data_IF_488339831876
#
_entry.id   IF_488339831876
#
_cell.length_a   1.000
_cell.length_b   1.000
_cell.length_c   1.000
_cell.angle_alpha   90.00
_cell.angle_beta   90.00
_cell.angle_gamma   90.00
#
_symmetry.space_group_name_H-M   'P 1'
#
loop_
_entity.id
_entity.type
_entity.pdbx_description
1 polymer ?
#
# COMPACT_ATOMS: atom_id res chain seq x y z
N UNK A 1 2.66 34.01 9.17
CA UNK A 1 4.12 33.59 8.44
C UNK A 1 4.04 32.72 7.10
N UNK A 2 4.15 33.16 5.76
CA UNK A 2 4.41 31.97 4.43
C UNK A 2 5.21 31.71 4.76
N UNK A 3 5.66 30.28 5.03
CA UNK A 3 7.09 29.11 4.88
C UNK A 3 7.29 29.18 3.41
N UNK A 4 8.35 30.07 3.22
CA UNK A 4 9.34 30.19 1.77
C UNK A 4 9.28 28.56 1.67
N UNK A 5 9.04 28.63 0.32
CA UNK A 5 8.66 27.18 -0.61
C UNK A 5 9.82 26.66 -0.92
N UNK A 6 10.89 27.28 -0.65
CA UNK A 6 12.20 26.34 -0.45
C UNK A 6 12.29 24.86 0.63
N UNK A 7 12.04 23.88 -0.92
CA UNK A 7 11.93 22.39 -0.64
C UNK A 7 11.14 21.83 0.64
N UNK A 8 9.95 21.47 0.88
CA UNK A 8 8.79 20.89 1.42
C UNK A 8 9.90 19.52 2.41
N UNK A 9 10.38 20.03 3.75
CA UNK A 9 10.88 18.45 4.05
C UNK A 9 10.00 17.51 4.50
N UNK A 10 10.70 16.15 4.05
CA UNK A 10 9.45 14.99 4.87
C UNK A 10 10.64 13.71 5.62
N UNK A 11 10.17 13.04 6.61
CA UNK A 11 10.62 12.08 7.33
C UNK A 11 9.96 10.70 6.81
N UNK A 12 10.41 9.90 6.60
CA UNK A 12 10.35 8.64 6.28
C UNK A 12 10.41 7.79 7.27
N UNK A 13 9.20 6.99 7.69
CA UNK A 13 9.45 5.98 8.60
C UNK A 13 9.17 4.70 8.20
N UNK A 14 9.39 3.41 8.88
CA UNK A 14 9.22 2.33 8.13
C UNK A 14 9.75 2.44 6.91
N UNK A 15 10.26 2.81 6.73
CA UNK A 15 11.34 3.43 5.29
C UNK A 15 10.85 2.23 4.05
N UNK A 16 10.97 0.63 3.87
CA UNK A 16 11.07 0.12 3.23
C UNK A 16 12.42 -0.12 2.48
N UNK A 17 11.70 -0.30 1.32
CA UNK A 17 12.93 0.21 0.22
C UNK A 17 12.66 1.48 -0.67
N UNK A 18 12.15 2.38 0.42
CA UNK A 18 11.86 3.85 -0.17
C UNK A 18 11.04 4.07 -1.25
N UNK A 19 9.85 3.90 -1.04
CA UNK A 19 8.47 3.75 -1.67
C UNK A 19 7.76 5.15 -1.42
N UNK A 20 7.47 5.38 -0.26
CA UNK A 20 7.14 7.25 0.05
C UNK A 20 8.70 7.92 -0.24
N UNK A 21 9.52 7.82 -0.16
CA UNK A 21 10.70 8.78 -0.14
C UNK A 21 11.11 9.15 -1.85
N UNK A 22 10.88 7.80 -2.67
CA UNK A 22 10.78 8.29 -3.95
C UNK A 22 9.53 9.05 -4.38
N UNK A 23 8.46 8.50 -4.30
CA UNK A 23 7.50 9.34 -5.01
C UNK A 23 6.94 10.48 -4.49
N UNK A 24 7.46 10.95 -2.99
CA UNK A 24 7.41 12.40 -2.44
C UNK A 24 8.94 13.12 -2.97
N UNK A 25 9.94 12.56 -3.43
CA UNK A 25 10.88 13.34 -4.38
C UNK A 25 10.60 13.72 -5.79
N UNK A 26 10.07 12.50 -6.41
CA UNK A 26 9.29 12.77 -7.81
C UNK A 26 8.28 14.27 -7.54
N UNK A 27 7.84 14.68 -6.76
CA UNK A 27 6.59 15.88 -6.32
C UNK A 27 7.61 17.12 -5.72
N UNK A 28 9.01 16.94 -5.59
CA UNK A 28 9.62 17.97 -5.32
C UNK A 28 9.74 18.23 -4.07
N UNK A 29 9.70 17.16 -2.84
CA UNK A 29 9.84 17.23 -1.61
C UNK A 29 11.60 16.65 -1.29
N UNK A 30 12.00 16.71 0.18
CA UNK A 30 13.37 16.70 0.04
C UNK A 30 13.10 15.55 1.48
N UNK A 31 14.17 14.42 1.19
CA UNK A 31 14.07 13.36 2.47
C UNK A 31 14.61 13.98 3.59
N UNK A 32 14.67 14.16 4.87
CA UNK A 32 15.22 14.75 5.63
C UNK A 32 15.98 13.48 6.88
N UNK A 33 14.91 12.60 7.04
CA UNK A 33 15.24 11.30 8.01
C UNK A 33 14.51 9.91 7.44
N UNK A 34 15.20 8.88 7.38
CA UNK A 34 14.70 7.59 7.55
C UNK A 34 14.77 6.69 8.43
N UNK A 35 13.54 6.26 9.22
CA UNK A 35 13.54 4.71 10.01
C UNK A 35 13.30 4.04 9.25
N UNK A 36 14.36 2.51 9.61
CA UNK A 36 13.99 0.98 8.89
C UNK A 36 14.92 0.16 9.86
N UNK A 37 14.28 -0.98 9.74
CA UNK A 37 14.86 -2.03 10.68
C UNK A 37 15.66 -3.36 9.69
N UNK A 38 15.53 -3.41 8.81
CA UNK A 38 16.24 -4.15 8.10
C UNK A 38 16.93 -4.05 7.25
N UNK A 39 18.09 -5.11 7.87
CA UNK A 39 19.41 -5.07 6.84
C UNK A 39 19.32 -5.11 5.37
N UNK A 40 18.76 -5.20 4.80
CA UNK A 40 18.31 -5.50 2.93
C UNK A 40 17.93 -4.21 2.81
N UNK A 41 16.92 -3.72 3.11
CA UNK A 41 15.74 -2.66 2.96
C UNK A 41 17.21 -1.31 3.00
N UNK A 42 17.83 -1.61 4.42
CA UNK A 42 19.18 -0.08 4.53
C UNK A 42 20.03 0.10 3.47
N UNK A 43 20.26 -1.15 2.96
CA UNK A 43 21.15 -1.73 1.61
C UNK A 43 20.59 -0.62 0.24
N UNK A 44 19.24 -1.07 0.15
CA UNK A 44 18.63 -0.13 -0.64
C UNK A 44 18.23 1.31 -0.43
N UNK A 45 18.11 1.89 0.70
CA UNK A 45 17.85 3.28 0.93
C UNK A 45 19.31 3.73 1.02
N UNK A 46 20.23 3.05 1.39
CA UNK A 46 21.56 3.81 1.38
C UNK A 46 22.29 4.39 -0.27
N UNK A 47 21.76 3.18 -0.95
CA UNK A 47 21.96 3.16 -2.28
C UNK A 47 21.27 4.15 -3.64
N UNK A 48 20.27 4.99 -2.99
CA UNK A 48 19.79 6.39 -2.99
C UNK A 48 19.76 7.25 -2.24
N UNK A 49 19.98 7.43 -0.98
CA UNK A 49 19.79 8.55 -0.24
C UNK A 49 20.92 8.68 0.96
N UNK A 50 22.62 8.07 0.44
CA UNK A 50 23.54 7.89 1.00
C UNK A 50 23.35 8.97 2.21
N UNK A 51 23.15 10.29 2.14
CA UNK A 51 23.42 11.32 2.50
C UNK A 51 22.14 11.78 3.83
N UNK A 52 20.57 10.87 3.58
CA UNK A 52 20.36 11.52 4.22
C UNK A 52 20.40 10.45 5.53
N UNK A 53 19.92 10.98 6.86
CA UNK A 53 20.05 9.63 8.50
C UNK A 53 19.25 8.81 8.63
N UNK A 54 19.48 7.77 8.52
CA UNK A 54 19.50 6.54 8.92
C UNK A 54 18.99 6.16 9.80
N UNK A 55 18.07 5.92 10.90
CA UNK A 55 18.10 4.88 12.44
C UNK A 55 17.11 3.95 11.95
N UNK A 56 17.56 2.71 12.63
CA UNK A 56 17.20 1.53 12.87
C UNK A 56 16.18 1.08 13.54
N UNK A 57 15.97 0.94 14.75
CA UNK A 57 14.80 0.56 15.29
C UNK A 57 13.84 1.50 16.24
N UNK A 58 13.20 2.02 15.66
CA UNK A 58 12.02 3.07 16.10
C UNK A 58 11.09 3.43 17.72
N UNK A 59 11.73 1.80 17.99
CA UNK A 59 11.35 1.66 19.56
C UNK A 59 12.85 2.39 20.42
N UNK A 60 13.71 2.60 19.91
CA UNK A 60 15.03 3.10 20.85
C UNK A 60 15.34 4.73 19.84
N UNK A 61 14.65 5.09 19.14
CA UNK A 61 14.75 6.22 18.64
C UNK A 61 14.42 7.55 19.53
N UNK A 62 15.13 8.49 19.87
CA UNK A 62 14.58 9.84 20.35
C UNK A 62 13.95 11.26 19.66
N UNK A 63 13.26 11.73 20.34
CA UNK A 63 12.89 12.92 19.67
C UNK A 63 13.63 13.81 19.06
N UNK A 64 14.41 14.15 19.62
CA UNK A 64 15.58 15.07 19.29
C UNK A 64 16.69 14.53 18.37
N UNK A 65 16.51 13.15 17.57
CA UNK A 65 17.57 12.99 16.84
C UNK A 65 16.79 12.90 15.57
N UNK A 66 15.85 13.40 15.54
CA UNK A 66 14.88 13.20 14.46
C UNK A 66 14.40 15.20 14.04
N UNK A 67 15.31 15.15 12.91
CA UNK A 67 15.28 16.76 11.87
C UNK A 67 13.72 16.83 12.18
N UNK A 68 13.55 18.22 11.99
CA UNK A 68 12.29 18.69 11.78
C UNK A 68 11.94 18.72 9.99
N UNK A 69 10.82 18.72 10.00
CA UNK A 69 9.98 18.33 8.57
C UNK A 69 8.48 18.21 8.71
N UNK A 70 8.26 19.13 7.73
CA UNK A 70 6.35 19.33 7.56
C UNK A 70 5.67 18.21 7.73
N UNK A 71 6.50 17.03 7.02
CA UNK A 71 5.73 15.94 6.63
C UNK A 71 6.82 14.65 7.37
N UNK A 72 5.55 13.93 8.25
CA UNK A 72 5.96 12.74 8.31
C UNK A 72 4.96 11.22 7.51
N UNK A 73 5.53 10.39 6.68
CA UNK A 73 5.29 9.40 6.37
C UNK A 73 5.30 8.09 6.97
N UNK A 74 4.84 6.61 6.64
CA UNK A 74 5.15 5.72 6.99
C UNK A 74 3.98 4.48 6.88
N UNK A 75 4.38 3.35 6.74
CA UNK A 75 3.18 2.52 6.96
C UNK A 75 3.72 1.49 7.91
N UNK A 76 3.17 1.11 9.16
CA UNK A 76 3.24 0.75 10.24
C UNK A 76 3.01 -1.05 10.15
N UNK A 77 4.20 -2.14 10.50
CA UNK A 77 4.09 -3.49 10.01
C UNK A 77 2.42 -4.07 10.39
N UNK A 78 1.93 -4.52 9.36
CA UNK A 78 0.32 -4.84 8.90
C UNK A 78 -0.01 -6.25 9.05
N UNK A 79 0.91 -6.53 9.58
CA UNK A 79 1.41 -8.58 9.99
C UNK A 79 0.67 -9.22 10.23
N UNK A 80 -0.32 -8.19 11.89
CA UNK A 80 -0.97 -8.66 12.89
C UNK A 80 -2.24 -8.15 12.54
N UNK A 81 -2.66 -7.17 11.53
CA UNK A 81 -3.77 -6.48 11.10
C UNK A 81 -4.13 -7.89 9.93
N UNK A 82 -3.60 -8.19 9.32
CA UNK A 82 -3.64 -9.06 7.88
C UNK A 82 -4.76 -9.98 7.99
N UNK A 83 -5.60 -10.01 7.27
CA UNK A 83 -6.46 -11.23 6.55
C UNK A 83 -6.00 -12.58 5.83
N UNK A 84 -4.82 -12.20 5.96
CA UNK A 84 -3.62 -13.55 5.11
C UNK A 84 -3.17 -14.35 6.12
N UNK A 85 -3.55 -14.38 7.44
CA UNK A 85 -2.68 -14.95 8.26
C UNK A 85 -4.00 -15.98 8.88
N UNK A 86 -4.99 -15.98 7.95
CA UNK A 86 -6.14 -16.76 7.90
C UNK A 86 -6.79 -17.48 9.69
N UNK A 87 -6.79 -18.75 10.39
CA UNK A 87 -7.12 -19.82 11.15
C UNK A 87 -6.32 -19.02 12.41
N UNK A 88 -4.80 -18.56 12.28
CA UNK A 88 -4.12 -18.19 13.74
C UNK A 88 -4.73 -16.83 14.17
N UNK A 89 -5.72 -16.23 13.97
CA UNK A 89 -6.48 -15.03 14.68
C UNK A 89 -5.76 -13.91 13.95
N UNK A 90 -6.05 -12.41 14.38
CA UNK A 90 -5.52 -11.09 14.42
C UNK A 90 -5.23 -10.46 15.58
N UNK A 91 -3.62 -10.38 15.41
CA UNK A 91 -3.48 -9.64 17.12
C UNK A 91 -3.21 -8.27 17.40
N UNK A 92 -3.66 -7.97 15.88
CA UNK A 92 -3.99 -6.28 15.50
C UNK A 92 -3.04 -5.64 16.44
N UNK A 93 -3.55 -3.96 16.82
CA UNK A 93 -2.22 -3.27 17.65
C UNK A 93 -2.09 -3.93 18.50
N UNK A 94 -2.16 -4.69 19.25
CA UNK A 94 -1.64 -5.60 20.41
C UNK A 94 -0.52 -6.46 19.89
N UNK A 95 -0.72 -6.81 18.58
CA UNK A 95 0.47 -7.72 18.07
C UNK A 95 2.12 -6.97 17.87
N UNK A 96 3.12 -7.61 18.62
CA UNK A 96 4.84 -7.01 18.17
C UNK A 96 4.55 -6.11 17.15
N UNK A 97 4.46 -6.61 15.54
CA UNK A 97 4.72 -6.08 14.83
C UNK A 97 3.81 -5.20 14.50
N UNK A 98 2.26 -4.66 14.25
CA UNK A 98 1.27 -3.78 14.56
C UNK A 98 1.08 -2.69 15.30
N UNK A 99 1.85 -3.60 16.80
CA UNK A 99 2.05 -2.60 17.83
C UNK A 99 2.64 -1.41 17.75
N UNK A 100 3.77 -1.38 17.20
CA UNK A 100 4.76 -0.15 16.24
C UNK A 100 3.68 1.12 15.68
N UNK A 101 2.84 0.80 15.51
CA UNK A 101 1.96 2.47 15.71
C UNK A 101 1.98 2.96 17.03
N UNK A 102 2.14 2.53 18.12
CA UNK A 102 2.02 3.09 19.70
C UNK A 102 3.62 4.10 19.24
N UNK A 103 4.81 3.16 20.03
CA UNK A 103 6.04 4.15 19.20
C UNK A 103 6.17 5.32 18.44
N UNK A 104 5.68 4.81 17.53
CA UNK A 104 5.38 6.07 16.20
C UNK A 104 4.35 7.21 16.37
N UNK A 105 3.16 6.45 17.20
CA UNK A 105 2.89 7.73 17.52
C UNK A 105 3.13 9.01 18.94
N UNK A 106 4.15 8.30 19.52
CA UNK A 106 4.69 8.81 20.82
C UNK A 106 5.33 9.78 19.99
N UNK A 107 6.10 9.75 19.24
CA UNK A 107 7.17 10.31 18.74
C UNK A 107 6.43 11.64 17.70
N UNK A 108 5.32 11.19 16.79
CA UNK A 108 3.85 12.15 16.12
C UNK A 108 3.48 13.02 17.29
N UNK A 109 3.51 12.58 18.73
CA UNK A 109 2.75 13.15 19.54
C UNK A 109 3.59 14.57 20.09
N UNK A 110 5.07 14.02 20.32
CA UNK A 110 5.93 14.59 20.76
C UNK A 110 6.34 15.79 19.78
N UNK A 111 6.57 15.69 18.40
CA UNK A 111 7.18 16.46 17.40
C UNK A 111 6.31 17.77 16.76
N UNK A 112 5.15 16.61 16.49
CA UNK A 112 3.89 17.62 16.35
C UNK A 112 4.30 17.72 14.84
N UNK A 113 4.32 16.83 13.47
CA UNK A 113 4.15 17.23 12.28
C UNK A 113 2.96 18.13 11.56
N UNK A 114 3.12 18.88 10.82
CA UNK A 114 2.18 19.55 10.06
C UNK A 114 1.35 18.63 9.62
N UNK A 115 1.29 17.08 9.02
CA UNK A 115 1.25 16.36 8.19
C UNK A 115 1.47 14.81 8.76
N UNK A 116 0.89 14.14 9.19
CA UNK A 116 0.98 12.61 9.09
C UNK A 116 0.11 11.70 7.67
N UNK A 117 1.10 11.00 7.34
CA UNK A 117 0.48 10.10 6.17
C UNK A 117 0.83 8.66 6.26
N UNK A 118 -0.19 8.24 6.67
CA UNK A 118 -0.13 6.66 6.88
C UNK A 118 -1.14 5.32 5.66
N UNK A 119 0.38 4.39 5.04
CA UNK A 119 -0.36 3.45 4.69
C UNK A 119 -0.60 2.11 5.55
N UNK A 120 -1.68 1.54 5.23
CA UNK A 120 -1.94 0.16 6.06
C UNK A 120 -2.77 -1.00 5.00
N UNK A 121 -2.94 -2.31 5.44
CA UNK A 121 -4.14 -3.11 4.56
C UNK A 121 -5.13 -2.50 4.93
N UNK A 122 -6.17 -2.99 4.38
CA UNK A 122 -7.76 -3.24 4.04
C UNK A 122 -8.28 -3.64 5.62
N UNK A 123 -7.78 -4.38 5.99
CA UNK A 123 -7.66 -5.39 7.22
C UNK A 123 -7.79 -4.56 8.27
N UNK A 124 -7.09 -3.39 8.45
CA UNK A 124 -6.97 -2.80 9.29
C UNK A 124 -8.34 -2.00 9.85
N UNK A 125 -9.34 -1.32 8.93
CA UNK A 125 -10.70 -1.25 9.30
C UNK A 125 -11.67 -2.10 9.59
N UNK A 126 -11.18 -3.28 9.74
CA UNK A 126 -12.16 -4.61 10.65
C UNK A 126 -11.52 -5.38 11.60
N UNK A 127 -9.99 -4.96 11.99
CA UNK A 127 -9.24 -5.25 13.09
C UNK A 127 -9.93 -5.40 14.54
N UNK A 128 -10.05 -6.37 14.93
CA UNK A 128 -10.09 -6.55 16.47
C UNK A 128 -11.68 -6.04 16.53
N UNK A 129 -12.87 -5.98 15.17
CA UNK A 129 -14.67 -5.69 15.07
C UNK A 129 -14.47 -4.30 14.68
N UNK A 130 -12.85 -3.88 14.01
CA UNK A 130 -13.28 -2.29 14.06
C UNK A 130 -12.44 -1.82 14.87
N UNK A 131 -12.00 -1.96 16.23
CA UNK A 131 -11.44 -0.85 17.21
C UNK A 131 -10.15 -0.51 17.14
N UNK A 132 -9.08 -1.88 16.40
CA UNK A 132 -7.73 -1.20 16.16
C UNK A 132 -8.08 0.52 15.32
N UNK A 133 -8.50 0.52 14.05
CA UNK A 133 -8.57 1.81 13.41
C UNK A 133 -9.43 2.68 14.14
N UNK A 134 -10.46 2.56 15.37
CA UNK A 134 -10.64 3.42 15.97
C UNK A 134 -9.67 4.12 16.72
N UNK A 135 -8.83 3.41 17.70
CA UNK A 135 -7.62 3.17 18.24
C UNK A 135 -6.69 4.70 17.68
N UNK A 136 -6.61 4.07 16.61
CA UNK A 136 -5.71 4.99 15.34
C UNK A 136 -6.56 6.66 15.01
N UNK A 137 -7.64 6.61 15.09
CA UNK A 137 -8.48 7.89 14.98
C UNK A 137 -8.41 8.68 16.16
N UNK A 138 -8.80 8.33 17.34
CA UNK A 138 -8.61 8.70 18.70
C UNK A 138 -7.58 8.85 18.76
N UNK A 139 -6.09 8.48 18.75
CA UNK A 139 -4.71 8.60 19.42
C UNK A 139 -4.45 10.33 18.62
N UNK A 140 -4.85 10.16 17.19
CA UNK A 140 -4.21 10.93 16.33
C UNK A 140 -5.56 12.27 16.39
N UNK A 141 -6.57 12.91 16.60
CA UNK A 141 -7.58 13.50 17.33
C UNK A 141 -6.94 14.16 18.54
N UNK A 142 -6.93 12.77 19.56
CA UNK A 142 -6.85 13.41 20.92
C UNK A 142 -5.51 14.95 20.84
N UNK A 143 -4.49 14.78 20.05
CA UNK A 143 -3.40 15.17 19.94
C UNK A 143 -3.60 16.94 18.77
N UNK A 144 -5.02 17.28 18.50
CA UNK A 144 -5.63 18.06 17.34
C UNK A 144 -5.19 17.63 15.60
N UNK A 145 -5.12 16.58 15.31
CA UNK A 145 -5.22 16.10 14.21
C UNK A 145 -6.48 15.97 13.58
N UNK A 146 -6.83 16.31 12.02
CA UNK A 146 -7.84 15.73 11.57
C UNK A 146 -7.52 14.72 10.45
N UNK A 147 -8.13 13.91 10.95
CA UNK A 147 -7.95 12.52 10.38
C UNK A 147 -8.60 11.79 9.21
N UNK A 148 -8.18 12.26 8.21
CA UNK A 148 -9.08 11.38 6.99
C UNK A 148 -8.79 10.43 6.43
N UNK A 149 -9.30 9.29 6.14
CA UNK A 149 -8.79 7.92 5.50
C UNK A 149 -9.83 7.66 4.21
N UNK A 150 -9.18 7.14 3.14
CA UNK A 150 -10.07 5.90 1.76
C UNK A 150 -8.98 5.28 1.72
N UNK A 151 -9.46 4.06 0.95
CA UNK A 151 -9.25 2.80 1.01
C UNK A 151 -9.16 3.32 -1.18
N UNK A 152 -7.87 2.92 -1.75
CA UNK A 152 -7.54 3.09 -3.25
C UNK A 152 -6.62 1.64 -3.59
N UNK A 153 -6.96 1.57 -4.84
CA UNK A 153 -6.17 0.64 -5.28
C UNK A 153 -5.40 0.80 -6.52
N UNK A 154 -4.32 0.50 -6.73
CA UNK A 154 -3.00 1.29 -7.15
C UNK A 154 -3.40 0.34 -8.69
N UNK A 155 -4.42 -0.61 -9.58
CA UNK A 155 -4.71 -0.64 -10.87
C UNK A 155 -5.37 0.58 -11.47
N UNK A 156 -5.77 1.84 -10.34
CA UNK A 156 -6.42 3.16 -10.96
C UNK A 156 -5.36 4.16 -11.09
N UNK A 157 -3.87 3.60 -10.30
CA UNK A 157 -2.96 5.07 -10.19
C UNK A 157 -1.94 5.06 -11.41
N UNK A 158 -1.86 3.57 -12.19
CA UNK A 158 -0.88 3.36 -13.11
C UNK A 158 0.14 2.39 -12.66
N UNK A 159 -0.31 1.57 -11.41
CA UNK A 159 0.01 0.12 -11.47
C UNK A 159 -0.39 -0.77 -11.95
N UNK A 160 -0.18 -2.00 -12.48
CA UNK A 160 -0.51 -3.05 -13.25
C UNK A 160 -0.96 -4.18 -12.21
N UNK A 161 -1.11 -3.80 -11.19
CA UNK A 161 -1.38 -4.51 -9.72
C UNK A 161 -2.55 -4.37 -9.14
N UNK A 162 -3.90 -5.32 -8.76
CA UNK A 162 -4.84 -4.93 -7.64
C UNK A 162 -3.96 -5.26 -6.20
N UNK A 163 -3.89 -3.85 -5.84
CA UNK A 163 -4.07 -4.07 -4.55
C UNK A 163 -4.30 -2.47 -3.57
N UNK A 164 -5.77 -3.07 -3.25
CA UNK A 164 -6.26 -2.28 -2.67
C UNK A 164 -5.51 -2.06 -0.66
N UNK A 165 -5.20 -0.49 -0.40
CA UNK A 165 -4.90 0.09 0.59
C UNK A 165 -5.81 0.98 1.18
N UNK A 166 -5.95 1.13 2.83
CA UNK A 166 -6.29 1.97 3.34
C UNK A 166 -4.97 3.37 3.13
N UNK A 167 -5.52 4.82 2.57
CA UNK A 167 -4.49 6.05 3.14
C UNK A 167 -5.27 6.58 4.17
N UNK A 168 -4.56 7.15 5.40
CA UNK A 168 -4.73 7.81 6.44
C UNK A 168 -3.84 8.92 6.00
N UNK A 169 -4.54 10.36 6.46
CA UNK A 169 -3.86 11.43 6.04
C UNK A 169 -4.14 12.42 7.55
N UNK A 170 -3.38 12.81 8.94
CA UNK A 170 -3.89 13.42 9.74
C UNK A 170 -3.00 14.67 9.53
N UNK A 171 -4.08 16.01 9.27
CA UNK A 171 -3.59 16.86 8.90
C UNK A 171 -3.81 18.04 10.28
N UNK A 172 -2.75 18.59 10.65
CA UNK A 172 -2.54 19.61 12.40
C UNK A 172 -3.98 20.66 12.37
N UNK A 173 -4.72 20.53 12.95
CA UNK A 173 -5.92 21.41 13.07
C UNK A 173 -6.07 21.68 11.42
N UNK A 174 -6.34 21.23 10.51
CA UNK A 174 -6.77 21.40 9.16
C UNK A 174 -7.52 20.29 8.96
N UNK A 175 -9.16 19.87 9.19
CA UNK A 175 -9.63 18.78 8.25
C UNK A 175 -9.55 18.96 6.55
N UNK A 176 -10.03 20.37 6.09
CA UNK A 176 -10.37 20.38 5.02
C UNK A 176 -9.22 20.10 4.00
N UNK A 177 -7.29 20.16 4.49
CA UNK A 177 -6.96 19.85 3.90
C UNK A 177 -6.29 18.16 4.05
N UNK A 178 -6.92 17.60 5.40
CA UNK A 178 -6.54 16.68 5.62
C UNK A 178 -7.67 15.49 4.11
N UNK A 179 -9.16 16.26 4.36
CA UNK A 179 -9.95 16.01 3.34
C UNK A 179 -9.77 15.52 1.90
N UNK A 180 -9.13 16.96 1.41
CA UNK A 180 -8.89 17.55 0.19
C UNK A 180 -7.54 16.57 -0.24
N UNK A 181 -6.51 15.98 0.70
CA UNK A 181 -5.36 15.47 0.27
C UNK A 181 -6.04 14.53 -0.24
N UNK A 182 -6.80 13.58 0.31
CA UNK A 182 -7.16 12.15 0.08
C UNK A 182 -8.47 12.32 -0.94
N UNK A 183 -9.15 13.11 -1.43
CA UNK A 183 -10.65 13.24 -1.86
C UNK A 183 -10.73 14.50 -2.65
N UNK A 184 -11.09 13.77 -4.31
CA UNK A 184 -11.51 14.69 -5.56
C UNK A 184 -13.05 15.37 -5.15
N UNK A 185 -13.11 17.06 -5.09
CA UNK A 185 -14.30 17.20 -5.33
C UNK A 185 -15.61 16.47 -6.47
N UNK A 186 -15.04 15.52 -7.59
CA UNK A 186 -15.55 15.05 -8.90
C UNK A 186 -15.67 13.51 -8.32
N UNK A 187 -16.58 12.72 -8.54
CA UNK A 187 -16.14 11.51 -9.00
C UNK A 187 -15.69 11.03 -10.40
N UNK A 188 -14.95 10.17 -10.43
CA UNK A 188 -14.39 9.66 -11.86
C UNK A 188 -15.43 8.84 -12.29
N UNK A 189 -15.20 8.26 -13.57
CA UNK A 189 -16.31 7.15 -14.30
C UNK A 189 -16.09 5.76 -13.58
N UNK A 190 -17.18 5.14 -12.65
CA UNK A 190 -16.47 3.47 -12.48
C UNK A 190 -16.47 3.11 -13.75
N UNK A 191 -14.76 2.28 -13.61
CA UNK A 191 -14.67 0.93 -13.84
C UNK A 191 -15.77 -0.16 -14.74
N UNK A 192 -16.19 -0.51 -15.65
CA UNK A 192 -16.81 -1.52 -15.70
C UNK A 192 -16.14 -2.86 -15.79
N UNK A 193 -16.70 -3.91 -14.88
CA UNK A 193 -15.99 -5.66 -15.45
C UNK A 193 -15.04 -5.84 -15.15
N UNK A 194 -14.24 -5.14 -13.91
CA UNK A 194 -12.38 -5.42 -12.59
C UNK A 194 -12.62 -6.76 -12.70
N UNK A 195 -13.24 -7.54 -12.75
CA UNK A 195 -12.62 -9.07 -12.28
C UNK A 195 -12.19 -9.94 -13.89
N UNK A 196 -12.53 -9.06 -14.88
CA UNK A 196 -12.57 -9.28 -16.33
C UNK A 196 -11.02 -9.11 -16.82
N UNK A 197 -10.22 -7.93 -16.37
CA UNK A 197 -8.96 -7.82 -16.08
C UNK A 197 -7.84 -9.18 -15.35
N UNK A 198 -8.70 -9.71 -14.81
CA UNK A 198 -7.38 -10.79 -14.43
C UNK A 198 -7.80 -12.19 -15.64
N UNK A 199 -9.07 -12.26 -16.39
CA UNK A 199 -9.48 -13.18 -17.33
C UNK A 199 -8.71 -13.00 -18.81
N UNK A 200 -8.65 -11.28 -18.93
CA UNK A 200 -8.33 -10.89 -20.30
C UNK A 200 -7.06 -11.28 -20.42
N UNK A 201 -6.77 -11.90 -21.53
CA UNK A 201 -5.79 -12.25 -22.10
C UNK A 201 -4.62 -10.83 -22.74
N UNK A 202 -3.36 -10.89 -22.43
CA UNK A 202 -2.19 -9.99 -23.10
C UNK A 202 -1.38 -10.96 -23.41
N UNK A 203 -0.96 -10.57 -24.79
CA UNK A 203 0.09 -10.96 -25.29
C UNK A 203 1.20 -10.82 -26.02
N UNK A 204 2.66 -10.88 -25.48
CA UNK A 204 3.42 -10.24 -26.26
C UNK A 204 4.24 -11.24 -27.91
N UNK A 205 4.00 -10.12 -28.62
CA UNK A 205 4.32 -11.39 -30.05
C UNK A 205 5.77 -12.22 -30.14
N UNK A 206 6.68 -11.31 -29.49
CA UNK A 206 8.42 -11.41 -29.24
C UNK A 206 8.21 -12.74 -28.61
N UNK A 207 7.92 -12.68 -27.17
CA UNK A 207 8.26 -14.04 -26.22
C UNK A 207 7.20 -15.14 -26.44
N UNK A 208 6.36 -14.65 -26.91
CA UNK A 208 4.53 -15.76 -26.98
C UNK A 208 4.05 -15.53 -25.61
N UNK A 209 4.57 -15.04 -24.50
CA UNK A 209 4.43 -14.76 -23.23
C UNK A 209 2.75 -14.01 -23.72
N UNK A 210 1.62 -15.13 -22.36
CA UNK A 210 0.52 -14.94 -21.80
C UNK A 210 0.57 -14.36 -20.57
N UNK A 211 0.00 -13.43 -20.02
CA UNK A 211 -0.68 -12.95 -18.98
C UNK A 211 -1.80 -12.17 -18.48
N UNK A 212 -2.50 -12.18 -17.41
CA UNK A 212 -3.77 -11.73 -17.29
C UNK A 212 -3.64 -10.01 -17.69
N UNK A 213 -4.51 -8.92 -17.94
CA UNK A 213 -4.12 -7.70 -17.98
C UNK A 213 -3.38 -6.77 -16.45
N UNK A 214 -3.60 -7.72 -15.71
CA UNK A 214 -3.71 -7.08 -13.89
C UNK A 214 -3.11 -8.32 -13.55
N UNK A 215 -2.24 -8.06 -12.41
CA UNK A 215 -1.07 -8.60 -11.66
C UNK A 215 -2.34 -8.68 -10.13
N UNK A 216 -2.10 -9.88 -9.29
CA UNK A 216 -2.87 -10.11 -7.64
C UNK A 216 -1.93 -9.40 -7.18
N UNK A 217 -2.08 -8.83 -5.93
CA UNK A 217 -1.60 -7.98 -4.82
C UNK A 217 -0.43 -8.75 -4.63
N UNK A 218 1.04 -8.03 -4.48
CA UNK A 218 2.28 -8.52 -4.22
C UNK A 218 2.33 -9.14 -3.09
N UNK A 219 2.83 -10.44 -2.42
CA UNK A 219 3.16 -10.07 -0.64
C UNK A 219 4.53 -10.53 -0.45
N UNK A 220 4.61 -10.37 0.37
CA UNK A 220 6.30 -10.40 1.25
C UNK A 220 6.62 -11.28 1.21
N UNK A 221 5.73 -13.06 1.22
CA UNK A 221 5.69 -14.31 0.37
C UNK A 221 6.32 -14.87 -0.86
N UNK A 222 5.94 -13.63 -1.99
CA UNK A 222 5.98 -13.73 -3.21
C UNK A 222 6.98 -14.56 -3.76
N UNK A 223 8.00 -14.83 -3.42
CA UNK A 223 9.22 -15.36 -3.57
C UNK A 223 9.25 -16.83 -3.34
N UNK A 224 8.37 -17.33 -2.71
CA UNK A 224 8.05 -18.93 -2.28
C UNK A 224 6.68 -19.49 -3.44
N UNK A 225 6.82 -20.85 -3.55
CA UNK A 225 5.85 -21.64 -3.83
C UNK A 225 4.89 -21.77 -2.58
N UNK A 226 4.08 -21.26 -1.67
CA UNK A 226 3.38 -21.38 -0.86
C UNK A 226 1.93 -21.94 -1.16
N UNK A 227 1.52 -22.86 -0.78
CA UNK A 227 -0.02 -23.56 -0.83
C UNK A 227 -1.05 -22.89 -0.96
N UNK A 228 -1.05 -21.50 -1.48
CA UNK A 228 -2.03 -20.94 -2.15
C UNK A 228 -1.92 -19.94 -3.58
N UNK A 229 -0.92 -20.69 -4.23
CA UNK A 229 -0.46 -20.76 -5.68
C UNK A 229 -1.70 -20.28 -6.53
N UNK A 230 -3.05 -20.17 -6.40
CA UNK A 230 -3.52 -19.85 -7.83
C UNK A 230 -4.14 -18.12 -7.52
N UNK A 231 -3.64 -17.74 -6.56
CA UNK A 231 -3.79 -16.37 -6.24
C UNK A 231 -2.56 -15.50 -6.45
N UNK A 232 -1.82 -15.96 -7.24
CA UNK A 232 -0.61 -15.23 -7.62
C UNK A 232 -0.15 -15.15 -9.03
N UNK A 233 0.01 -14.54 -9.12
CA UNK A 233 0.90 -13.52 -11.11
C UNK A 233 1.99 -14.92 -11.55
N UNK A 234 1.59 -15.71 -12.60
CA UNK A 234 2.38 -16.35 -13.04
C UNK A 234 2.56 -15.88 -14.48
N UNK A 235 4.14 -15.71 -15.08
CA UNK A 235 3.88 -15.63 -16.74
C UNK A 235 4.04 -17.07 -17.28
N UNK A 236 3.05 -17.07 -18.39
CA UNK A 236 2.65 -18.54 -19.34
C UNK A 236 3.29 -18.21 -20.86
N UNK A 237 4.06 -18.96 -20.38
CA UNK A 237 4.55 -19.57 -22.40
C UNK A 237 3.93 -20.29 -22.81
N UNK A 238 4.32 -21.14 -23.94
CA UNK A 238 3.53 -22.09 -25.05
C UNK A 238 4.10 -23.61 -23.76
N UNK A 239 5.10 -23.56 -23.59
CA UNK A 239 5.56 -24.75 -22.81
C UNK A 239 6.29 -24.41 -21.91
N UNK A 240 6.00 -23.32 -20.89
CA UNK A 240 6.98 -23.17 -19.82
C UNK A 240 5.96 -22.25 -18.71
N UNK A 241 6.37 -22.20 -17.61
CA UNK A 241 5.45 -21.00 -17.03
C UNK A 241 6.86 -20.51 -15.59
N UNK A 242 6.46 -19.31 -15.38
CA UNK A 242 7.40 -18.79 -14.39
C UNK A 242 6.74 -17.87 -13.55
N UNK A 243 7.51 -17.92 -12.27
CA UNK A 243 7.25 -16.63 -11.53
C UNK A 243 7.35 -15.23 -12.10
N UNK A 244 6.84 -14.78 -11.42
CA UNK A 244 7.46 -12.44 -11.64
C UNK A 244 9.12 -12.60 -11.10
N UNK A 245 9.60 -12.03 -12.16
CA UNK A 245 11.69 -12.11 -11.70
C UNK A 245 11.11 -10.31 -10.44
N UNK A 246 12.12 -10.33 -9.56
CA UNK A 246 12.50 -8.99 -8.81
C UNK A 246 11.98 -7.81 -9.63
N UNK A 247 12.71 -7.55 -10.85
CA UNK A 247 12.85 -6.85 -11.98
C UNK A 247 11.48 -6.53 -12.20
N UNK A 248 10.08 -7.46 -12.41
CA UNK A 248 8.99 -7.05 -12.65
C UNK A 248 7.71 -6.51 -11.54
N UNK A 249 8.38 -7.16 -10.34
CA UNK A 249 7.94 -6.99 -9.29
C UNK A 249 7.80 -5.38 -8.71
N UNK A 250 9.49 -5.03 -9.01
CA UNK A 250 9.89 -3.28 -9.04
C UNK A 250 8.27 -2.22 -9.73
N UNK A 251 8.52 -2.84 -10.81
CA UNK A 251 8.06 -2.23 -12.41
C UNK A 251 6.44 -2.08 -12.05
N UNK A 252 5.87 -3.74 -11.36
CA UNK A 252 4.22 -3.33 -11.08
C UNK A 252 4.24 -2.63 -9.87
N UNK A 253 5.21 -2.08 -9.04
CA UNK A 253 4.89 -1.58 -7.76
C UNK A 253 5.17 -0.30 -8.05
N UNK A 254 5.53 -0.25 -9.47
CA UNK A 254 5.76 1.64 -9.94
C UNK A 254 7.27 1.91 -9.76
N UNK A 255 7.85 0.98 -9.40
CA UNK A 255 9.54 1.82 -9.03
C UNK A 255 10.13 1.83 -10.35
N UNK A 256 11.70 2.59 -10.38
CA UNK A 256 12.75 2.24 -11.38
C UNK A 256 12.98 1.02 -11.70
N UNK A 257 13.75 0.58 -13.03
CA UNK A 257 14.13 -0.56 -12.98
C UNK A 257 15.64 -0.84 -12.25
N UNK A 258 15.81 -1.94 -11.18
CA UNK A 258 16.75 -2.37 -10.67
C UNK A 258 16.90 -2.05 -9.36
N UNK A 259 15.71 -1.24 -8.86
CA UNK A 259 15.65 -0.19 -7.73
C UNK A 259 16.42 -1.07 -6.91
N UNK A 260 15.37 -2.29 -6.60
CA UNK A 260 16.51 -2.93 -5.48
C UNK A 260 17.67 -4.03 -5.34
N UNK A 261 18.43 -3.54 -6.76
CA UNK A 261 19.76 -4.06 -6.95
C UNK A 261 20.48 -3.47 -6.39
N UNK A 262 21.36 -4.56 -5.02
CA UNK A 262 22.77 -3.78 -4.64
C UNK A 262 23.83 -4.14 -4.61
N UNK A 263 24.76 -4.08 -4.40
CA UNK A 263 25.91 -4.34 -4.27
C UNK A 263 26.06 -5.79 -3.77
N UNK A 264 26.85 -7.17 -3.54
CA UNK A 264 27.13 -7.73 -2.78
C UNK A 264 27.68 -8.96 -3.21
N UNK A 265 28.45 -10.19 -2.05
CA UNK A 265 29.25 -11.24 -2.80
C UNK A 265 28.67 -11.44 -4.04
N UNK A 266 27.37 -12.48 -4.60
CA UNK A 266 27.00 -12.66 -5.64
C UNK A 266 25.59 -11.55 -6.27
N UNK A 267 25.39 -11.50 -7.47
CA UNK A 267 23.88 -10.59 -8.04
C UNK A 267 22.93 -11.35 -7.87
N UNK A 268 23.05 -13.04 -7.32
CA UNK A 268 22.12 -13.71 -7.31
C UNK A 268 21.21 -13.95 -5.74
N UNK A 269 22.00 -13.28 -4.96
CA UNK A 269 21.53 -13.87 -3.31
C UNK A 269 20.40 -13.26 -2.22
N UNK A 270 19.85 -12.32 -3.25
CA UNK A 270 19.29 -11.54 -3.03
C UNK A 270 17.80 -11.71 -3.53
N UNK A 271 17.38 -12.67 -3.75
CA UNK A 271 16.36 -12.37 -4.38
C UNK A 271 14.73 -12.64 -3.97
N UNK A 272 14.91 -13.28 -2.27
CA UNK A 272 14.03 -13.88 -1.72
C UNK A 272 14.34 -12.37 -0.63
N UNK A 273 15.04 -11.73 -0.06
CA UNK A 273 14.88 -10.21 0.48
C UNK A 273 14.58 -9.11 -0.38
N UNK A 274 14.44 -9.10 -1.83
CA UNK A 274 14.09 -8.07 -2.84
C UNK A 274 12.47 -8.64 -3.09
N UNK A 275 12.03 -9.88 -3.04
CA UNK A 275 10.06 -10.16 -3.07
C UNK A 275 9.98 -9.85 -1.73
N UNK A 276 10.45 -10.28 -0.32
CA UNK A 276 9.86 -9.95 0.20
C UNK A 276 9.65 -8.32 1.37
N UNK A 277 10.48 -7.39 0.91
CA UNK A 277 10.50 -5.76 0.66
C UNK A 277 9.83 -5.37 -0.76
N UNK A 278 9.73 -5.70 -1.62
CA UNK A 278 8.75 -5.08 -2.61
C UNK A 278 7.23 -6.17 -2.46
N UNK A 279 7.58 -7.10 -1.38
CA UNK A 279 5.85 -7.09 -1.15
C UNK A 279 5.22 -6.12 -0.21
N UNK A 280 6.11 -6.26 0.69
CA UNK A 280 5.55 -5.12 1.86
C UNK A 280 5.62 -3.59 1.17
N UNK A 281 6.52 -3.21 0.29
CA UNK A 281 6.65 -1.91 -0.27
C UNK A 281 4.90 -1.05 -0.78
N UNK A 282 4.62 0.13 -0.73
CA UNK A 282 3.85 1.03 -0.88
C UNK A 282 3.97 0.87 -2.37
N UNK A 283 2.43 1.14 -3.25
CA UNK A 283 2.69 1.06 -4.31
C UNK A 283 3.20 2.93 -4.94
N UNK A 284 4.21 2.98 -5.16
CA UNK A 284 4.89 4.39 -5.57
C UNK A 284 3.59 5.70 -6.53
N UNK A 285 2.95 4.73 -7.19
CA UNK A 285 2.04 5.75 -8.37
C UNK A 285 0.88 6.60 -7.10
N UNK A 286 0.27 5.60 -6.17
CA UNK A 286 -0.70 6.19 -5.23
C UNK A 286 -0.11 7.14 -4.67
N UNK A 287 1.40 6.51 -4.03
CA UNK A 287 2.30 8.22 -2.87
C UNK A 287 2.12 9.00 -3.69
N UNK A 288 2.64 9.32 -5.34
CA UNK A 288 3.01 10.21 -5.58
C UNK A 288 1.18 10.74 -6.25
N UNK A 289 0.67 10.46 -6.35
CA UNK A 289 -1.22 10.55 -6.63
C UNK A 289 -1.50 11.37 -5.33
N UNK A 290 -0.63 11.07 -4.05
CA UNK A 290 -1.19 11.86 -2.84
C UNK A 290 -0.59 12.85 -2.47
N UNK A 291 1.35 12.70 -2.83
CA UNK A 291 1.62 13.52 -2.57
C UNK A 291 1.88 15.17 -3.56
N UNK A 292 1.83 14.52 -4.50
CA UNK A 292 1.44 15.78 -5.59
C UNK A 292 0.00 16.99 -5.31
N UNK A 293 -0.96 16.38 -4.37
CA UNK A 293 -2.19 16.61 -3.60
C UNK A 293 -1.71 17.11 -2.34
N UNK A 294 -1.05 16.91 -1.74
CA UNK A 294 0.07 16.99 -0.81
C UNK A 294 0.36 18.53 -0.65
N UNK A 295 1.56 18.60 -1.73
CA UNK A 295 2.23 20.39 -2.15
C UNK A 295 1.34 21.39 -2.20
N UNK A 296 0.14 20.46 -3.42
CA UNK A 296 -0.86 21.53 -3.30
C UNK A 296 -1.61 22.27 -2.30
N UNK A 297 -1.49 21.31 -1.69
CA UNK A 297 -2.47 22.05 -0.31
C UNK A 297 -1.55 22.90 1.04
N UNK A 298 -0.37 22.39 0.60
CA UNK A 298 0.79 23.38 1.39
C UNK A 298 0.77 24.93 0.89
N UNK A 299 0.36 25.25 -0.28
CA UNK A 299 0.25 26.61 -0.75
C UNK A 299 -1.14 27.08 -1.12
N UNK A 300 -2.32 26.40 -0.84
CA UNK A 300 -3.25 27.08 -0.17
C UNK A 300 -3.71 27.75 1.09
N UNK A 301 -3.65 28.88 1.19
CA UNK A 301 -4.64 29.44 2.59
C UNK A 301 -5.49 28.53 2.71
N UNK A 302 -5.70 28.65 4.22
CA UNK A 302 -7.09 27.96 4.70
C UNK A 302 -7.56 28.62 5.83
N UNK A 303 -8.86 28.35 5.80
CA UNK A 303 -9.96 28.63 6.80
C UNK A 303 -10.43 27.73 7.82
N UNK A 304 -10.61 28.43 8.70
CA UNK A 304 -10.46 27.63 10.29
C UNK A 304 -11.16 27.24 10.15
N UNK A 305 -11.69 25.63 10.63
CA UNK A 305 -13.14 24.92 10.50
C UNK A 305 -13.30 24.67 12.33
N UNK A 306 -14.43 25.38 12.43
CA UNK A 306 -14.85 24.44 13.56
C UNK A 306 -15.12 22.73 13.56
N UNK A 307 -15.19 22.06 13.84
CA UNK A 307 -15.42 20.36 13.81
C UNK A 307 -17.01 20.50 13.58
N UNK A 308 -18.24 21.31 14.43
CA UNK A 308 -19.34 21.51 14.57
C UNK A 308 -19.59 21.85 12.75
N UNK A 309 -19.17 22.54 12.24
CA UNK A 309 -19.05 22.50 10.85
C UNK A 309 -18.58 22.34 9.83
N UNK A 310 -18.04 20.63 10.03
CA UNK A 310 -17.66 19.97 9.06
C UNK A 310 -17.92 19.14 7.93
N UNK A 311 -19.04 18.78 8.33
CA UNK A 311 -20.02 18.38 7.39
C UNK A 311 -20.70 19.11 6.18
N UNK A 312 -21.08 20.41 6.87
CA UNK A 312 -21.55 21.55 6.31
C UNK A 312 -20.24 22.16 5.21
N UNK A 313 -19.57 22.10 5.54
CA UNK A 313 -18.36 22.95 5.08
C UNK A 313 -17.84 21.82 3.99
N UNK A 314 -18.21 20.42 3.96
CA UNK A 314 -17.55 19.22 3.13
C UNK A 314 -18.14 19.18 1.84
N UNK A 315 -20.11 18.80 2.63
CA UNK A 315 -20.72 18.30 1.94
C UNK A 315 -21.01 19.72 0.71
N UNK A 316 -20.59 21.11 0.80
CA UNK A 316 -20.38 22.23 -0.07
C UNK A 316 -19.61 21.94 -0.99
N UNK A 317 -18.34 21.63 -1.62
CA UNK A 317 -17.32 21.32 -2.54
C UNK A 317 -17.01 19.60 -3.10
N UNK A 318 -18.22 18.63 -1.80
CA UNK A 318 -17.54 17.74 -2.09
C UNK A 318 -19.27 16.34 -2.05
N UNK A 319 -20.27 17.15 -2.24
CA UNK A 319 -21.19 16.80 -2.31
C UNK A 319 -22.11 15.80 -3.02
N UNK A 320 -21.11 15.19 -4.13
CA UNK A 320 -21.23 14.23 -5.31
C UNK A 320 -20.50 13.10 -5.14
N UNK A 321 -19.51 12.88 -4.05
CA UNK A 321 -18.65 11.80 -3.50
C UNK A 321 -19.22 11.86 -2.07
N UNK A 322 -19.98 13.03 -1.35
CA UNK A 322 -20.27 12.48 -0.11
C UNK A 322 -22.17 12.50 0.04
N UNK A 323 -22.12 10.88 -0.25
CA UNK A 323 -23.95 10.34 0.04
C UNK A 323 -23.57 9.42 0.74
N UNK A 324 -24.93 9.02 1.67
CA UNK A 324 -25.20 8.16 2.51
C UNK A 324 -24.20 8.18 3.52
N UNK A 325 -24.02 9.20 3.90
CA UNK A 325 -23.16 9.63 5.02
C UNK A 325 -23.34 9.15 6.44
N UNK A 326 -22.82 8.35 7.27
CA UNK A 326 -22.87 8.01 8.60
C UNK A 326 -22.45 9.01 9.71
N UNK A 327 -22.92 9.58 10.41
CA UNK A 327 -22.36 10.39 11.87
C UNK A 327 -22.19 9.53 12.77
N UNK A 328 -21.60 9.92 13.79
CA UNK A 328 -20.57 8.93 14.43
C UNK A 328 -20.38 9.81 15.48
N UNK A 329 -20.82 9.94 16.83
CA UNK A 329 -20.35 10.79 17.76
C UNK A 329 -19.00 9.88 18.30
N UNK A 330 -17.63 10.59 18.58
CA UNK A 330 -16.44 9.90 19.30
C UNK A 330 -16.89 9.66 20.58
N UNK A 331 -17.46 9.76 21.74
CA UNK A 331 -17.96 9.56 22.51
C UNK A 331 -18.93 8.38 22.61
N UNK A 332 -19.43 8.23 21.80
CA UNK A 332 -20.41 6.83 21.74
C UNK A 332 -19.72 5.35 21.26
N UNK A 333 -18.75 5.65 20.77
CA UNK A 333 -17.43 5.24 20.36
C UNK A 333 -16.29 4.49 21.72
N UNK A 334 -17.37 3.05 22.31
CA UNK A 334 -16.91 2.34 23.64
C UNK A 334 -15.84 1.65 23.77
N UNK A 335 -15.25 2.48 24.61
CA UNK A 335 -13.78 2.10 24.91
C UNK A 335 -13.21 0.81 25.64
N UNK A 336 -14.06 -0.45 25.16
CA UNK A 336 -13.63 -1.24 26.24
C UNK A 336 -12.63 -2.35 24.78
N UNK A 337 -11.59 -2.49 25.16
CA UNK A 337 -10.90 -3.31 23.89
C UNK A 337 -11.17 -5.08 24.71
N UNK A 338 -11.63 -5.28 25.39
CA UNK A 338 -12.13 -6.52 25.81
C UNK A 338 -13.96 -6.77 25.36
N UNK A 339 -14.32 -5.85 24.77
CA UNK A 339 -16.26 -5.69 24.22
C UNK A 339 -16.14 -6.19 22.63
N UNK A 340 -15.85 -7.65 23.10
CA UNK A 340 -16.34 -8.15 21.94
C UNK A 340 -18.10 -8.36 21.28
N UNK A 341 -18.23 -7.19 21.81
CA UNK A 341 -19.87 -7.16 21.60
C UNK A 341 -20.25 -6.06 20.68
N UNK A 342 -19.25 -5.06 20.82
CA UNK A 342 -19.41 -4.11 19.84
C UNK A 342 -18.87 -4.06 18.67
N UNK A 343 -19.46 -4.05 17.93
CA UNK A 343 -18.69 -4.25 16.44
C UNK A 343 -18.71 -2.88 15.39
N UNK A 344 -17.69 -2.28 15.28
CA UNK A 344 -17.31 -1.08 14.53
C UNK A 344 -17.00 -1.87 13.17
N UNK A 345 -17.96 -1.36 12.20
CA UNK A 345 -18.12 -1.58 10.38
C UNK A 345 -17.40 -0.18 9.84
N UNK A 346 -16.62 0.10 9.85
CA UNK A 346 -15.75 0.89 8.91
C UNK A 346 -15.94 1.18 7.78
N UNK A 347 -16.03 1.90 7.00
CA UNK A 347 -16.43 2.10 5.49
C UNK A 347 -15.24 2.70 4.62
N UNK A 348 -15.09 2.67 3.63
CA UNK A 348 -13.76 2.80 2.67
C UNK A 348 -13.55 3.78 2.92
N UNK A 349 -14.26 4.80 3.17
CA UNK A 349 -13.59 6.15 3.76
C UNK A 349 -14.36 7.36 4.86
N UNK A 350 -13.67 8.77 4.97
CA UNK A 350 -14.10 9.31 6.18
C UNK A 350 -13.35 9.98 6.57
N UNK A 351 -13.61 10.72 7.65
CA UNK A 351 -13.02 12.16 8.47
C UNK A 351 -13.47 11.97 9.70
N UNK A 352 -12.27 12.15 10.24
CA UNK A 352 -12.66 12.82 12.50
C UNK A 352 -12.04 13.46 12.41
N UNK A 353 -12.55 14.75 13.09
CA UNK A 353 -12.36 16.00 13.58
C UNK A 353 -12.53 16.28 15.12
N UNK A 354 -12.07 16.09 15.87
CA UNK A 354 -12.87 16.60 17.14
C UNK A 354 -13.58 15.76 18.10
N UNK A 355 -14.65 16.06 18.27
CA UNK A 355 -15.96 15.04 18.45
C UNK A 355 -16.47 14.30 17.64
N UNK A 356 -16.31 14.99 16.01
CA UNK A 356 -17.46 14.86 15.09
C UNK A 356 -16.48 13.76 14.47
N UNK A 357 -16.78 12.14 14.25
CA UNK A 357 -16.35 11.21 12.74
C UNK A 357 -17.46 11.08 12.03
N UNK A 358 -16.93 10.99 10.67
CA UNK A 358 -17.79 10.68 9.30
C UNK A 358 -17.11 9.94 8.54
N UNK A 359 -17.94 8.67 8.57
CA UNK A 359 -17.55 7.60 7.25
C UNK A 359 -18.82 7.57 6.03
N UNK A 360 -18.00 6.84 4.93
CA UNK A 360 -18.80 6.94 4.01
C UNK A 360 -18.14 5.68 2.71
N UNK A 361 -18.90 5.13 1.99
CA UNK A 361 -18.52 4.41 0.62
C UNK A 361 -17.44 5.12 -0.25
N UNK A 362 -16.19 5.62 0.05
CA UNK A 362 -15.46 6.14 -0.89
C UNK A 362 -15.30 4.98 -1.99
N UNK A 363 -14.92 5.61 -3.02
CA UNK A 363 -14.48 4.83 -4.80
C UNK A 363 -12.70 4.95 -4.40
N UNK A 364 -12.68 3.71 -5.06
CA UNK A 364 -10.99 3.09 -4.87
C UNK A 364 -10.09 3.76 -6.03
N UNK A 365 -10.77 4.26 -6.50
CA UNK A 365 -10.12 5.25 -7.89
C UNK A 365 -9.68 6.65 -7.97
N UNK A 366 -9.28 7.27 -8.87
CA UNK A 366 -9.33 8.75 -8.84
C UNK A 366 -10.03 9.10 -9.75
N UNK A 367 -10.75 10.57 -9.58
CA UNK A 367 -11.29 11.14 -10.61
C UNK A 367 -10.84 10.69 -12.55
N UNK A 368 -9.67 10.74 -12.61
CA UNK A 368 -8.71 10.32 -13.83
C UNK A 368 -8.51 9.14 -13.55
N UNK A 369 -8.94 8.04 -14.21
CA UNK A 369 -8.12 6.51 -13.83
C UNK A 369 -6.52 6.98 -14.66
N UNK A 370 -5.77 6.35 -14.50
CA UNK A 370 -4.36 5.85 -14.81
C UNK A 370 -4.23 4.55 -15.38
N UNK A 371 -4.47 4.09 -16.27
CA UNK A 371 -4.51 2.24 -16.55
C UNK A 371 -3.17 1.93 -16.85
N UNK A 372 -2.54 0.97 -16.84
CA UNK A 372 -1.81 0.07 -17.08
C UNK A 372 -1.86 -1.18 -17.01
N UNK A 373 -0.83 -2.17 -18.02
CA UNK A 373 -0.96 -3.43 -17.92
C UNK A 373 0.24 -4.06 -17.66
N UNK A 374 -0.37 -5.34 -16.86
CA UNK A 374 0.52 -6.00 -16.65
C UNK A 374 1.98 -6.31 -17.83
N UNK A 375 1.38 -6.67 -18.98
CA UNK A 375 1.84 -6.77 -20.07
C UNK A 375 2.99 -5.86 -20.22
N UNK A 376 2.75 -4.61 -20.18
CA UNK A 376 3.80 -3.32 -20.08
C UNK A 376 4.89 -3.51 -19.51
N UNK A 377 5.09 -4.29 -18.23
CA UNK A 377 6.22 -4.35 -16.78
C UNK A 377 6.83 -5.75 -17.45
N UNK A 378 6.15 -6.70 -18.20
CA UNK A 378 6.86 -8.21 -18.59
C UNK A 378 7.23 -7.79 -19.79
N UNK A 379 8.42 -8.84 -19.98
CA UNK A 379 9.30 -8.67 -21.62
C UNK A 379 10.03 -7.82 -21.65
N UNK A 380 10.13 -6.69 -21.05
CA UNK A 380 11.53 -5.19 -20.76
C UNK A 380 12.86 -6.41 -20.30
N UNK A 381 12.74 -7.15 -20.00
CA UNK A 381 14.31 -7.85 -20.17
C UNK A 381 13.41 -9.43 -21.12
N UNK A 382 14.22 -10.20 -21.66
CA UNK A 382 14.22 -10.91 -22.11
C UNK A 382 15.20 -12.47 -21.57
N UNK A 383 16.62 -11.78 -21.18
CA UNK A 383 17.27 -13.02 -20.59
C UNK A 383 16.97 -13.22 -18.84
N UNK A 384 16.24 -14.09 -19.04
CA UNK A 384 15.13 -14.76 -18.21
C UNK A 384 15.93 -15.99 -17.47
N UNK A 385 16.42 -16.01 -16.31
CA UNK A 385 17.10 -16.75 -15.69
C UNK A 385 16.12 -18.15 -15.31
N UNK A 386 16.61 -19.30 -15.39
CA UNK A 386 16.08 -20.36 -15.65
C UNK A 386 15.69 -20.76 -14.12
N UNK A 387 15.90 -20.46 -13.12
CA UNK A 387 15.88 -20.32 -11.18
C UNK A 387 14.23 -19.80 -11.62
N UNK A 388 13.60 -19.16 -12.24
CA UNK A 388 12.38 -18.12 -12.41
C UNK A 388 11.39 -19.37 -12.73
N UNK A 389 11.46 -20.57 -13.62
CA UNK A 389 10.84 -21.20 -14.48
C UNK A 389 10.92 -22.35 -13.09
N UNK A 390 9.41 -22.88 -12.98
CA UNK A 390 8.72 -23.58 -12.16
C UNK A 390 8.90 -24.74 -12.55
N UNK A 391 9.26 -26.15 -11.69
CA UNK A 391 9.46 -27.24 -12.18
C UNK A 391 8.21 -28.33 -12.39
N UNK A 392 8.29 -29.24 -13.45
CA UNK A 392 7.11 -29.78 -13.59
C UNK A 392 6.51 -30.15 -12.48
N UNK A 393 7.03 -30.87 -11.39
CA UNK A 393 6.75 -30.99 -9.92
C UNK A 393 5.53 -29.91 -9.53
N UNK A 394 6.23 -28.82 -9.54
CA UNK A 394 5.43 -27.70 -8.78
C UNK A 394 4.13 -27.20 -9.95
N UNK A 395 3.94 -27.38 -11.42
CA UNK A 395 2.92 -27.60 -11.59
C UNK A 395 1.82 -28.61 -11.48
N UNK A 396 2.69 -30.12 -11.36
CA UNK A 396 1.89 -30.76 -10.88
C UNK A 396 1.07 -31.00 -9.80
N UNK A 397 1.40 -29.92 -8.58
CA UNK A 397 1.32 -29.76 -7.13
C UNK A 397 0.08 -28.50 -7.28
N UNK A 398 0.57 -27.31 -8.30
CA UNK A 398 -0.41 -26.31 -8.55
C UNK A 398 -2.07 -27.19 -9.28
N UNK A 399 -1.72 -27.64 -10.27
CA UNK A 399 -3.22 -28.13 -10.99
C UNK A 399 -3.90 -29.13 -9.72
N UNK A 400 -3.37 -29.97 -9.35
CA UNK A 400 -3.59 -30.64 -8.01
C UNK A 400 -4.57 -30.14 -6.73
N UNK A 401 -3.84 -28.95 -6.41
CA UNK A 401 -4.69 -27.84 -5.42
C UNK A 401 -5.30 -27.59 -5.81
N UNK A 402 -5.23 -26.75 -7.21
CA UNK A 402 -6.78 -26.41 -8.38
C UNK A 402 -7.50 -26.87 -7.99
N UNK A 403 -7.22 -28.35 -8.71
CA UNK A 403 -8.96 -29.09 -8.81
C UNK A 403 -9.70 -29.47 -7.60
N UNK A 404 -8.53 -29.61 -5.74
CA UNK A 404 -9.20 -30.03 -4.85
C UNK A 404 -9.93 -29.41 -4.24
N UNK A 405 -9.84 -27.97 -4.35
CA UNK A 405 -10.35 -26.83 -4.08
C UNK A 405 -11.29 -26.11 -5.10
N UNK A 406 -11.83 -26.74 -6.21
CA UNK A 406 -12.72 -25.95 -6.90
C UNK A 406 -12.44 -24.68 -7.28
N UNK A 407 -11.31 -24.79 -7.92
CA UNK A 407 -10.66 -23.07 -8.29
C UNK A 407 -10.77 -23.08 -9.74
N UNK A 408 -11.01 -21.67 -10.96
CA UNK A 408 -10.54 -21.64 -11.82
C UNK A 408 -9.50 -20.54 -11.84
N UNK A 409 -7.68 -21.61 -13.10
CA UNK A 409 -7.10 -20.74 -12.86
C UNK A 409 -7.37 -19.48 -14.36
N UNK A 410 -6.34 -18.34 -14.55
CA UNK A 410 -6.02 -17.91 -16.03
C UNK A 410 -5.84 -18.94 -16.95
N UNK A 411 -6.81 -18.67 -17.93
CA UNK A 411 -6.78 -19.90 -18.95
C UNK A 411 -5.30 -20.13 -19.91
N UNK A 412 -4.86 -18.74 -20.06
CA UNK A 412 -3.33 -19.73 -20.61
C UNK A 412 -2.46 -20.12 -19.32
N UNK A 413 -2.43 -19.98 -18.27
CA UNK A 413 -1.97 -20.70 -17.22
C UNK A 413 -2.26 -21.99 -16.78
N UNK A 414 -3.30 -22.05 -16.89
CA UNK A 414 -3.89 -23.53 -16.99
C UNK A 414 -3.33 -24.49 -18.14
N UNK A 415 -3.83 -23.87 -19.31
CA UNK A 415 -2.76 -24.48 -20.59
C UNK A 415 -1.43 -24.67 -20.30
N UNK A 416 -0.36 -23.54 -20.08
CA UNK A 416 0.97 -23.77 -20.03
C UNK A 416 1.10 -25.08 -18.77
N UNK A 417 0.84 -25.32 -17.33
CA UNK A 417 0.71 -25.98 -16.40
C UNK A 417 0.60 -27.78 -17.04
N UNK A 418 -1.01 -27.87 -18.02
CA UNK A 418 -0.63 -28.96 -18.57
C UNK A 418 0.05 -29.35 -19.28
N UNK A 419 0.42 -28.60 -20.26
CA UNK A 419 1.84 -28.52 -20.97
C UNK A 419 3.14 -29.52 -20.91
N UNK A 420 3.63 -28.67 -19.40
CA UNK A 420 4.52 -28.94 -18.70
C UNK A 420 4.45 -30.08 -18.01
N UNK A 421 3.44 -30.27 -17.75
CA UNK A 421 3.06 -31.86 -16.89
C UNK A 421 2.80 -32.94 -18.05
N UNK A 422 2.71 -32.71 -19.16
CA UNK A 422 2.69 -34.02 -20.53
C UNK A 422 4.12 -33.83 -20.66
N UNK A 423 4.62 -32.99 -21.03
CA UNK A 423 6.00 -33.79 -21.51
C UNK A 423 6.63 -34.09 -20.57
N UNK A 424 6.28 -34.14 -19.18
CA UNK A 424 7.04 -34.92 -18.05
C UNK A 424 6.55 -36.42 -18.31
N UNK A 425 5.89 -36.78 -18.82
CA UNK A 425 5.36 -38.19 -19.06
C UNK A 425 5.67 -38.77 -20.81
N UNK A 426 6.17 -38.03 -21.40
CA UNK A 426 6.60 -38.36 -22.58
C UNK A 426 7.95 -38.78 -22.99
N UNK A 427 9.45 -37.49 -21.90
CA UNK A 427 10.20 -37.66 -21.58
C UNK A 427 10.59 -39.49 -20.56
#
# INVERSE_FOLDING_TARGET
>A
MVKNHSNLKFNSFFAGIGGFDLAFENQGFTPSFQCEINKFCHKVLNKHWENVPLFSDITNLKVNDIPEASVWCGGFPCQDVSVARGSKGREGLRGSNSGLFFPFFDLISAHKPDVVLIENVVGLLSSHNGQDFRIVLEKLTSIGYAVSWRVVNSRFFGAPQSRPRVFICAYKHNPLKAFSTLFEPKLGKKPSNLRRAFLDVSKCEKSKVKVAQIAYCLAATSGRHTGTDWSRTYVSYPDAVRRLTPFECEGIQGFPSDWTLVEGKSRNDFDTDRYHALGNAVSVPVVEWIANRLKNEFTKKTEIVDSSELVKVISKDYSSIFKNIREQAHSDLILDPKDEGHKLKWMSGGIAYGDVCIDFKATEYPENIIDSKLIDVIDKRLDIDNKYFISENAAEGILRRVKSQNRRLFGPLYEALVALVENKKAA
#
